data_IF_299760851827
#
_entry.id   IF_299760851827
#
_cell.length_a   1.000
_cell.length_b   1.000
_cell.length_c   1.000
_cell.angle_alpha   90.00
_cell.angle_beta   90.00
_cell.angle_gamma   90.00
#
_symmetry.space_group_name_H-M   'P 1'
#
loop_
_entity.id
_entity.type
_entity.pdbx_description
1 polymer ?
#
# COMPACT_ATOMS: atom_id res chain seq x y z
N UNK A 1 1.97 16.12 -14.48
CA UNK A 1 2.87 15.17 -15.50
C UNK A 1 3.90 14.23 -15.01
N UNK A 2 4.42 14.25 -13.78
CA UNK A 2 5.51 13.52 -12.70
C UNK A 2 5.02 12.63 -11.59
N UNK A 3 3.85 13.65 -11.29
CA UNK A 3 2.85 13.08 -9.75
C UNK A 3 2.65 11.20 -10.35
N UNK A 4 1.93 11.39 -11.88
CA UNK A 4 0.98 10.27 -12.24
C UNK A 4 2.44 8.75 -12.23
N UNK A 5 3.40 9.84 -12.85
CA UNK A 5 4.59 8.42 -13.03
C UNK A 5 4.99 8.13 -11.73
N UNK A 6 5.08 8.70 -10.91
CA UNK A 6 5.63 7.97 -9.50
C UNK A 6 4.37 7.10 -8.81
N UNK A 7 3.29 7.56 -8.65
CA UNK A 7 1.70 6.80 -8.57
C UNK A 7 1.45 5.25 -9.10
N UNK A 8 2.09 5.39 -10.18
CA UNK A 8 1.87 4.35 -11.53
C UNK A 8 2.90 3.20 -10.49
N UNK A 9 4.59 4.06 -10.32
CA UNK A 9 5.03 2.87 -9.77
C UNK A 9 4.54 2.32 -8.67
N UNK A 10 4.27 3.09 -7.65
CA UNK A 10 3.70 2.68 -6.42
C UNK A 10 2.66 1.11 -6.38
N UNK A 11 1.94 1.96 -7.35
CA UNK A 11 0.65 0.77 -7.72
C UNK A 11 1.21 -0.62 -8.06
N UNK A 12 2.44 -0.20 -8.87
CA UNK A 12 3.01 -1.65 -9.77
C UNK A 12 3.31 -2.39 -8.18
N UNK A 13 4.30 -1.75 -7.52
CA UNK A 13 5.32 -2.25 -6.36
C UNK A 13 3.89 -3.21 -5.60
N UNK A 14 2.74 -2.11 -5.14
CA UNK A 14 1.71 -2.93 -4.45
C UNK A 14 1.07 -4.10 -4.99
N UNK A 15 1.09 -3.89 -6.17
CA UNK A 15 0.32 -5.29 -7.30
C UNK A 15 1.36 -6.37 -6.72
N UNK A 16 2.53 -6.11 -7.60
CA UNK A 16 3.93 -7.36 -7.57
C UNK A 16 3.60 -7.76 -6.14
N UNK A 17 3.43 -7.21 -4.95
CA UNK A 17 3.89 -8.00 -3.69
C UNK A 17 2.44 -8.62 -3.50
N UNK A 18 1.28 -8.24 -4.05
CA UNK A 18 0.04 -8.95 -3.89
C UNK A 18 -0.13 -10.81 -4.54
N UNK A 19 0.40 -10.68 -5.51
CA UNK A 19 0.33 -11.40 -7.02
C UNK A 19 1.89 -12.66 -5.89
N UNK A 20 3.03 -11.93 -5.24
CA UNK A 20 3.71 -12.62 -5.13
C UNK A 20 3.16 -13.64 -4.08
N UNK A 21 2.51 -13.23 -3.03
CA UNK A 21 1.56 -13.84 -2.73
C UNK A 21 0.17 -14.74 -2.88
N UNK A 22 -0.07 -14.69 -4.30
CA UNK A 22 -1.56 -14.57 -4.37
C UNK A 22 -2.17 -16.15 -3.69
N UNK A 23 -0.83 -17.49 -4.39
CA UNK A 23 -1.34 -18.64 -4.07
C UNK A 23 -1.38 -19.22 -2.51
N UNK A 24 -0.83 -17.85 -1.62
CA UNK A 24 -1.43 -18.46 0.09
C UNK A 24 -2.46 -17.75 0.59
N UNK A 25 -2.85 -16.47 -0.41
CA UNK A 25 -4.30 -15.63 0.10
C UNK A 25 -5.24 -16.76 -0.26
N UNK A 26 -6.28 -17.15 0.74
CA UNK A 26 -7.46 -17.97 0.19
C UNK A 26 -8.13 -17.30 -0.50
N UNK A 27 -9.08 -17.86 -1.41
CA UNK A 27 -10.41 -17.44 -2.14
C UNK A 27 -11.56 -17.01 -1.21
N UNK A 28 -12.00 -16.30 -0.56
CA UNK A 28 -13.40 -15.83 0.21
C UNK A 28 -13.62 -15.03 -0.02
N UNK A 29 -15.17 -15.10 -0.90
CA UNK A 29 -15.95 -13.82 -1.84
C UNK A 29 -16.47 -13.08 -0.50
N UNK A 30 -16.49 -12.92 0.47
CA UNK A 30 -17.23 -12.42 1.55
C UNK A 30 -16.29 -11.86 2.53
N UNK A 31 -14.43 -11.47 2.23
CA UNK A 31 -13.85 -11.36 2.88
C UNK A 31 -13.29 -10.13 1.80
N UNK A 32 -12.32 -9.28 2.82
CA UNK A 32 -11.94 -8.18 2.14
C UNK A 32 -10.45 -7.46 3.81
N UNK A 33 -9.57 -7.31 3.30
CA UNK A 33 -8.28 -6.39 3.98
C UNK A 33 -7.65 -5.48 3.40
N UNK A 34 -7.52 -4.46 4.48
CA UNK A 34 -7.62 -3.03 3.98
C UNK A 34 -5.27 -3.77 4.94
N UNK A 35 -4.58 -3.34 3.90
CA UNK A 35 -3.27 -3.25 4.44
C UNK A 35 -3.15 -1.92 4.27
N UNK A 36 -2.23 -1.73 5.33
CA UNK A 36 -1.15 -0.08 4.85
C UNK A 36 0.43 -0.72 4.25
N UNK A 37 0.52 -0.21 3.22
CA UNK A 37 1.91 -0.50 2.96
C UNK A 37 2.66 1.03 2.94
N UNK A 38 3.82 0.63 3.29
CA UNK A 38 5.20 1.64 3.46
C UNK A 38 6.03 1.41 2.33
N UNK A 39 5.65 2.67 1.99
CA UNK A 39 6.52 2.82 0.35
C UNK A 39 7.98 4.15 0.94
N UNK A 40 8.96 3.76 0.30
CA UNK A 40 10.08 5.12 -0.05
C UNK A 40 10.25 5.28 -1.21
N UNK A 41 10.49 6.51 -1.46
CA UNK A 41 11.10 6.92 -2.20
C UNK A 41 12.20 7.53 -2.57
N UNK A 42 13.12 6.75 -3.53
CA UNK A 42 14.83 6.79 -3.54
C UNK A 42 14.89 8.45 -4.33
N UNK A 43 16.41 9.13 -4.03
CA UNK A 43 16.09 10.45 -5.08
C UNK A 43 15.85 10.01 -6.58
N UNK A 44 16.66 8.81 -6.81
CA UNK A 44 16.26 8.74 -8.45
C UNK A 44 14.61 7.95 -8.91
N UNK A 45 13.78 8.48 -7.82
CA UNK A 45 12.26 8.00 -8.10
C UNK A 45 12.19 6.71 -7.79
N UNK A 46 12.92 5.79 -7.52
CA UNK A 46 12.58 4.38 -7.45
C UNK A 46 11.64 4.41 -6.13
N UNK A 47 10.60 3.47 -6.18
CA UNK A 47 9.87 3.03 -5.31
C UNK A 47 10.44 1.74 -4.82
N UNK A 48 10.17 1.43 -3.32
CA UNK A 48 11.05 0.43 -2.78
C UNK A 48 9.34 0.13 -1.59
N UNK A 49 9.39 -1.10 -1.68
CA UNK A 49 8.67 -1.71 -0.59
C UNK A 49 9.31 -1.70 1.15
N UNK A 50 8.67 -1.02 1.57
CA UNK A 50 9.55 -1.52 3.06
C UNK A 50 8.79 -2.57 3.52
N UNK A 51 7.38 -2.60 3.84
CA UNK A 51 6.70 -3.85 4.65
C UNK A 51 5.34 -3.55 4.06
N UNK A 52 3.97 -4.54 4.42
CA UNK A 52 3.16 -4.50 4.34
C UNK A 52 2.29 -4.95 5.92
N UNK A 53 1.64 -3.93 6.46
CA UNK A 53 1.34 -4.02 7.89
C UNK A 53 -0.19 -4.84 6.99
N UNK A 54 -1.19 -5.82 7.88
CA UNK A 54 -2.21 -5.94 8.27
C UNK A 54 -3.29 -5.52 9.37
N UNK A 55 -2.85 -5.26 9.73
CA UNK A 55 -3.53 -4.27 10.96
C UNK A 55 -2.62 -2.45 10.87
N UNK A 56 -3.17 -1.85 9.94
CA UNK A 56 -2.77 -0.19 10.05
C UNK A 56 -3.65 0.22 11.02
N UNK A 57 -3.36 1.25 11.79
CA UNK A 57 -3.37 2.24 12.60
C UNK A 57 -4.82 3.49 12.53
N UNK A 58 -5.79 3.06 12.89
CA UNK A 58 -7.01 3.97 12.59
C UNK A 58 -7.86 4.29 13.72
N UNK A 59 -6.20 4.90 14.26
CA UNK A 59 -6.22 5.94 15.56
C UNK A 59 -6.16 7.80 14.57
N UNK A 60 -7.30 8.30 15.05
CA UNK A 60 -7.08 9.66 14.80
C UNK A 60 -6.98 10.45 15.69
N UNK A 61 -5.80 10.93 16.15
CA UNK A 61 -5.13 11.95 16.98
C UNK A 61 -4.81 13.10 16.09
N UNK A 62 -4.57 13.30 14.65
CA UNK A 62 -4.26 14.37 14.68
C UNK A 62 -5.88 15.08 13.45
N UNK A 63 -6.46 16.05 13.20
CA UNK A 63 -7.34 16.56 11.76
C UNK A 63 -6.91 15.54 10.31
N UNK A 64 -5.61 15.27 10.12
CA UNK A 64 -5.59 14.79 9.04
C UNK A 64 -5.72 13.65 9.11
N UNK A 65 -5.57 12.73 9.98
CA UNK A 65 -5.91 10.95 10.23
C UNK A 65 -7.47 11.40 10.30
N UNK A 66 -8.06 12.19 10.55
CA UNK A 66 -9.83 12.30 10.35
C UNK A 66 -10.23 12.40 9.25
N UNK A 67 -9.22 13.36 7.69
CA UNK A 67 -9.56 13.80 6.72
C UNK A 67 -8.99 12.56 5.90
N UNK A 68 -8.51 11.49 6.25
CA UNK A 68 -7.75 10.36 5.29
C UNK A 68 -8.18 9.40 5.47
N UNK A 69 -8.30 8.99 7.01
CA UNK A 69 -9.12 7.54 7.46
C UNK A 69 -10.55 7.40 7.96
#
# INVERSE_FOLDING_TARGET
VEQGRTWAKVKDVVLAALYSVQGAIPHNANSFELYGFDVILSRTQKVWLIEANSSPSLACDTPLDEEVK
#
